data_IF_562286507372
#
_entry.id   IF_562286507372
#
_cell.length_a   1.000
_cell.length_b   1.000
_cell.length_c   1.000
_cell.angle_alpha   90.00
_cell.angle_beta   90.00
_cell.angle_gamma   90.00
#
_symmetry.space_group_name_H-M   'P 1'
#
loop_
_entity.id
_entity.type
_entity.pdbx_description
1 polymer ?
#
# COMPACT_ATOMS: atom_id res chain seq x y z
N UNK A 1 10.63 13.79 -11.06
CA UNK A 1 9.19 13.93 -10.59
C UNK A 1 9.05 14.71 -9.19
N UNK A 2 9.67 14.24 -8.41
CA UNK A 2 9.42 15.03 -6.80
C UNK A 2 10.17 16.33 -6.84
N UNK A 3 11.50 16.33 -7.25
CA UNK A 3 12.46 17.91 -7.52
C UNK A 3 11.31 18.78 -8.45
N UNK A 4 11.12 18.38 -9.34
CA UNK A 4 9.74 19.23 -10.30
C UNK A 4 8.75 19.69 -9.62
N UNK A 5 8.25 18.32 -8.55
CA UNK A 5 7.21 19.25 -7.97
C UNK A 5 6.76 19.63 -6.37
N UNK A 6 8.53 19.93 -6.96
CA UNK A 6 8.79 20.64 -5.40
C UNK A 6 8.58 20.21 -4.08
N UNK A 7 8.53 18.79 -4.01
CA UNK A 7 8.13 17.71 -2.80
C UNK A 7 9.40 18.14 -1.86
N UNK A 8 8.96 18.23 -0.83
CA UNK A 8 10.12 18.15 0.09
C UNK A 8 9.68 16.77 0.96
N UNK A 9 10.74 16.30 1.61
CA UNK A 9 10.76 14.80 2.63
C UNK A 9 11.93 14.83 3.09
N UNK A 10 11.50 13.62 4.49
CA UNK A 10 12.50 13.72 5.31
C UNK A 10 13.34 12.37 5.13
N UNK A 11 12.46 11.36 4.50
CA UNK A 11 12.98 10.03 4.08
C UNK A 11 12.21 9.63 3.25
N UNK A 12 13.43 8.99 2.49
CA UNK A 12 13.08 8.43 0.80
C UNK A 12 13.69 6.73 1.09
N UNK A 13 12.94 5.62 1.01
CA UNK A 13 13.62 4.54 1.40
C UNK A 13 12.90 3.18 0.05
N UNK A 14 13.72 2.57 -0.14
CA UNK A 14 13.53 1.37 -1.01
C UNK A 14 13.40 0.64 -0.27
N UNK A 15 12.65 -0.40 -1.06
CA UNK A 15 12.57 -1.78 -0.38
C UNK A 15 14.04 -2.76 -0.45
N UNK A 16 14.66 -2.18 -1.24
CA UNK A 16 15.92 -2.87 -1.95
C UNK A 16 16.98 -2.15 -1.25
N UNK A 17 17.14 -1.50 -0.37
CA UNK A 17 18.11 -0.49 0.60
C UNK A 17 18.39 -1.24 1.74
N UNK A 18 19.87 -2.11 1.92
CA UNK A 18 20.66 -3.19 2.73
C UNK A 18 20.04 -2.99 4.24
N UNK A 19 19.74 -1.65 4.33
CA UNK A 19 19.46 -1.49 5.92
C UNK A 19 17.51 -1.87 6.32
N UNK A 20 17.06 -1.72 5.25
CA UNK A 20 15.76 -2.41 5.03
C UNK A 20 15.78 -3.64 4.68
N UNK A 21 16.70 -4.17 4.28
CA UNK A 21 16.74 -5.62 4.00
C UNK A 21 16.83 -6.62 5.52
N UNK A 22 18.02 -6.16 6.42
CA UNK A 22 18.26 -6.63 7.14
C UNK A 22 17.46 -6.19 8.41
N UNK A 23 16.46 -5.18 8.46
CA UNK A 23 15.37 -5.06 8.98
C UNK A 23 14.60 -5.73 9.06
N UNK A 24 14.25 -6.23 7.74
CA UNK A 24 12.74 -7.09 7.44
C UNK A 24 13.33 -8.64 7.91
N UNK A 25 14.51 -8.90 7.69
CA UNK A 25 14.90 -10.39 8.45
C UNK A 25 14.80 -10.36 9.88
N UNK A 26 15.01 -9.45 10.89
CA UNK A 26 14.52 -9.39 12.01
C UNK A 26 12.86 -8.93 12.25
N UNK A 27 12.40 -8.37 12.13
CA UNK A 27 11.32 -8.42 12.04
C UNK A 27 10.32 -9.51 11.97
N UNK A 28 9.94 -9.93 10.89
CA UNK A 28 9.93 -11.06 10.26
C UNK A 28 10.20 -12.89 11.05
N UNK A 29 11.46 -12.36 11.77
CA UNK A 29 11.92 -13.35 13.02
C UNK A 29 11.05 -13.11 14.12
N UNK A 30 11.27 -11.71 14.36
CA UNK A 30 10.55 -11.71 15.75
C UNK A 30 9.25 -12.25 16.12
N UNK A 31 8.47 -11.83 14.59
CA UNK A 31 7.57 -12.17 14.79
C UNK A 31 6.82 -13.68 14.59
N UNK A 32 7.62 -14.65 14.10
CA UNK A 32 8.20 -16.09 13.81
C UNK A 32 8.47 -16.44 15.35
N UNK A 33 9.13 -15.88 16.09
CA UNK A 33 9.28 -15.73 17.92
C UNK A 33 8.46 -15.89 18.20
N UNK A 34 7.46 -15.05 18.43
CA UNK A 34 6.39 -14.45 18.83
C UNK A 34 5.03 -15.54 19.13
N UNK A 35 5.39 -16.51 17.82
CA UNK A 35 4.25 -17.60 17.04
C UNK A 35 3.21 -17.29 16.46
N UNK A 36 3.01 -16.18 15.84
CA UNK A 36 2.62 -15.70 15.03
C UNK A 36 2.69 -15.77 13.71
N UNK A 37 4.06 -15.72 13.52
CA UNK A 37 4.00 -16.93 12.10
C UNK A 37 4.30 -18.50 12.52
N UNK A 38 3.87 -19.14 11.51
CA UNK A 38 4.33 -20.79 11.17
C UNK A 38 4.27 -21.18 9.87
N UNK A 39 4.99 -22.56 9.93
CA UNK A 39 5.47 -22.99 8.50
C UNK A 39 4.29 -24.07 8.44
N UNK A 40 3.59 -23.92 6.98
CA UNK A 40 2.92 -24.88 6.80
C UNK A 40 2.67 -24.55 5.13
N UNK A 41 0.99 -25.63 4.70
CA UNK A 41 1.69 -25.83 2.92
C UNK A 41 0.31 -24.86 2.42
N UNK A 42 0.74 -23.94 1.34
CA UNK A 42 0.06 -23.30 0.73
C UNK A 42 -0.55 -23.96 -0.66
N UNK A 43 -1.57 -24.18 -1.06
CA UNK A 43 -2.67 -24.55 -2.26
C UNK A 43 -3.34 -24.14 -3.15
N UNK A 44 -2.64 -23.47 -4.48
CA UNK A 44 -3.75 -23.19 -5.74
C UNK A 44 -3.38 -23.81 -6.75
N UNK A 45 -3.84 -22.90 -7.49
CA UNK A 45 -3.54 -22.94 -9.15
C UNK A 45 -1.85 -22.65 -9.40
N UNK A 46 -0.83 -23.14 -9.76
CA UNK A 46 -0.35 -23.01 -9.90
C UNK A 46 0.13 -22.22 -11.90
N UNK A 47 0.84 -21.40 -12.12
CA UNK A 47 0.90 -21.54 -13.73
C UNK A 47 2.16 -21.26 -13.65
N UNK A 48 2.80 -22.74 -14.30
CA UNK A 48 4.38 -22.62 -14.64
C UNK A 48 5.08 -21.78 -15.32
N UNK A 49 4.45 -21.21 -16.50
CA UNK A 49 5.32 -20.44 -17.26
C UNK A 49 5.30 -18.97 -16.58
N UNK A 50 4.39 -18.53 -15.68
CA UNK A 50 4.23 -17.34 -15.02
C UNK A 50 4.61 -17.71 -13.77
N UNK A 51 5.17 -18.79 -13.29
CA UNK A 51 5.54 -18.95 -11.96
C UNK A 51 4.89 -18.25 -11.15
N UNK A 52 3.61 -18.65 -11.04
CA UNK A 52 2.37 -17.41 -9.98
C UNK A 52 1.52 -18.66 -9.91
N UNK A 53 1.13 -18.14 -8.41
CA UNK A 53 -0.22 -18.90 -7.48
C UNK A 53 -1.28 -18.18 -7.95
N UNK A 54 -2.78 -18.54 -7.93
CA UNK A 54 -3.87 -18.46 -8.41
C UNK A 54 -4.60 -18.51 -7.66
N UNK A 55 -6.17 -17.78 -6.93
CA UNK A 55 -7.00 -18.49 -6.24
C UNK A 55 -7.95 -19.42 -7.43
N UNK A 56 -8.69 -19.81 -7.23
CA UNK A 56 -9.98 -20.58 -8.03
C UNK A 56 -10.94 -18.92 -8.68
N UNK A 57 -10.55 -18.35 -7.82
CA UNK A 57 -11.86 -16.64 -8.34
C UNK A 57 -10.89 -16.02 -9.04
N UNK A 58 -9.73 -16.73 -9.18
CA UNK A 58 -8.80 -15.36 -9.98
C UNK A 58 -8.83 -15.84 -11.29
N UNK A 59 -8.57 -17.34 -11.58
CA UNK A 59 -8.78 -17.77 -12.77
C UNK A 59 -9.77 -17.01 -13.53
N UNK A 60 -9.53 -17.06 -15.19
CA UNK A 60 -10.42 -16.65 -15.89
C UNK A 60 -10.43 -18.00 -16.97
N UNK A 61 -12.12 -18.37 -16.73
CA UNK A 61 -12.31 -19.45 -17.67
C UNK A 61 -10.92 -20.98 -17.17
N UNK A 62 -10.84 -20.94 -15.65
CA UNK A 62 -9.90 -21.82 -15.42
C UNK A 62 -8.40 -22.08 -15.71
N UNK A 63 -8.09 -20.74 -17.05
CA UNK A 63 -6.44 -20.23 -17.03
C UNK A 63 -6.18 -19.10 -16.07
N UNK A 64 -4.69 -18.95 -16.21
CA UNK A 64 -4.07 -17.57 -15.84
C UNK A 64 -4.44 -16.35 -16.12
N UNK A 65 -5.11 -15.98 -15.31
CA UNK A 65 -5.28 -14.31 -15.82
C UNK A 65 -3.95 -13.94 -16.74
N UNK A 66 -2.85 -13.92 -16.65
CA UNK A 66 -1.84 -12.82 -17.25
C UNK A 66 -1.53 -13.77 -18.71
N UNK A 67 -1.29 -15.24 -18.64
CA UNK A 67 -1.00 -15.78 -19.93
C UNK A 67 -1.81 -16.26 -20.73
N UNK A 68 -3.44 -16.37 -20.01
CA UNK A 68 -4.26 -17.59 -20.82
C UNK A 68 -4.15 -18.92 -20.84
N UNK A 69 -2.84 -19.45 -20.10
CA UNK A 69 -2.38 -20.86 -20.32
C UNK A 69 -3.24 -21.81 -19.23
N UNK A 70 -3.44 -22.34 -19.37
CA UNK A 70 -3.95 -23.70 -18.21
C UNK A 70 -2.94 -24.08 -16.57
N UNK A 71 -3.44 -23.73 -15.62
CA UNK A 71 -3.00 -23.88 -14.43
C UNK A 71 -2.77 -25.23 -13.87
N UNK A 72 -2.37 -25.72 -13.17
CA UNK A 72 -2.35 -27.51 -12.67
C UNK A 72 -2.51 -26.94 -10.70
N UNK A 73 -3.21 -27.80 -10.16
CA UNK A 73 -3.30 -27.87 -9.17
C UNK A 73 -1.56 -27.67 -8.05
N UNK A 74 -1.25 -27.24 -7.27
CA UNK A 74 0.07 -27.43 -6.59
C UNK A 74 -0.07 -27.14 -5.27
N UNK A 75 1.25 -27.52 -4.54
CA UNK A 75 1.46 -26.98 -3.03
C UNK A 75 2.76 -27.10 -2.64
N UNK A 76 2.41 -25.82 -2.20
CA UNK A 76 4.24 -25.27 -1.36
C UNK A 76 4.09 -25.44 -0.44
N UNK A 77 5.57 -25.60 0.30
CA UNK A 77 5.36 -24.88 1.75
C UNK A 77 5.84 -23.22 1.65
N UNK A 78 5.19 -23.04 2.77
CA UNK A 78 4.86 -21.87 2.73
C UNK A 78 4.77 -21.23 4.78
N UNK A 79 5.23 -19.98 5.03
CA UNK A 79 5.54 -19.71 6.21
C UNK A 79 3.45 -18.54 6.16
N UNK A 80 2.81 -18.87 7.27
CA UNK A 80 1.90 -18.07 7.46
C UNK A 80 1.60 -17.35 8.14
N UNK A 81 1.44 -16.03 8.56
CA UNK A 81 0.84 -14.86 9.61
C UNK A 81 -0.65 -15.69 10.27
N UNK A 82 -0.57 -15.06 11.19
CA UNK A 82 -1.80 -16.01 11.92
C UNK A 82 -2.93 -14.81 12.12
N UNK A 83 -3.00 -13.79 10.75
CA UNK A 83 -3.99 -12.72 10.64
C UNK A 83 -5.41 -12.90 11.79
N UNK A 84 -5.66 -14.05 11.41
CA UNK A 84 -6.90 -14.49 11.81
C UNK A 84 -7.21 -14.09 13.76
N UNK A 85 -6.04 -14.23 14.26
CA UNK A 85 -5.84 -14.09 15.84
C UNK A 85 -6.02 -12.47 15.97
N UNK A 86 -5.93 -11.57 15.20
CA UNK A 86 -5.88 -10.32 15.53
C UNK A 86 -7.26 -9.60 15.16
N UNK A 87 -8.34 -10.53 14.62
CA UNK A 87 -9.55 -10.21 13.84
C UNK A 87 -10.30 -9.57 14.84
N UNK A 88 -10.14 -9.38 16.02
CA UNK A 88 -11.60 -8.87 17.04
C UNK A 88 -10.61 -7.49 17.20
N UNK A 89 -9.10 -7.38 17.25
CA UNK A 89 -8.77 -6.46 17.77
C UNK A 89 -8.58 -5.39 16.61
N UNK A 90 -8.68 -5.64 15.25
CA UNK A 90 -8.79 -4.62 13.96
C UNK A 90 -10.02 -4.25 14.09
N UNK A 91 -11.11 -5.11 14.26
CA UNK A 91 -12.60 -4.48 14.43
C UNK A 91 -12.58 -3.09 15.37
N UNK A 92 -12.56 -3.61 16.54
CA UNK A 92 -12.42 -2.54 17.67
C UNK A 92 -11.64 -1.26 16.72
N UNK A 93 -10.58 -1.59 16.43
CA UNK A 93 -9.48 -0.32 16.02
C UNK A 93 -10.41 0.33 14.78
N UNK A 94 -11.12 -0.31 14.05
CA UNK A 94 -11.54 0.05 12.97
C UNK A 94 -13.00 0.58 13.19
N UNK A 95 -14.06 -0.02 13.94
CA UNK A 95 -15.07 0.55 14.36
C UNK A 95 -15.54 1.18 15.77
N UNK A 96 -14.09 1.54 16.80
CA UNK A 96 -14.51 2.18 17.34
C UNK A 96 -13.38 3.14 18.34
N UNK A 97 -12.68 3.57 17.08
CA UNK A 97 -11.38 5.01 16.44
C UNK A 97 -11.97 5.36 15.58
N UNK A 98 -11.32 6.59 15.17
CA UNK A 98 -10.58 7.55 14.08
C UNK A 98 -9.92 7.00 13.30
N UNK A 99 -8.82 5.73 13.22
CA UNK A 99 -8.17 5.37 12.78
C UNK A 99 -7.90 5.28 11.32
N UNK A 100 -9.32 4.59 10.89
CA UNK A 100 -9.26 4.78 9.32
C UNK A 100 -10.00 5.82 8.58
N UNK A 101 -9.97 6.72 8.03
CA UNK A 101 -10.45 7.66 7.28
C UNK A 101 -10.27 7.58 5.54
N UNK A 102 -11.25 7.99 4.39
CA UNK A 102 -13.08 8.48 5.07
C UNK A 102 -13.83 7.28 6.15
N UNK A 103 -14.69 7.23 6.84
CA UNK A 103 -15.62 6.10 7.20
C UNK A 103 -16.56 5.19 6.11
N UNK A 104 -16.58 5.37 4.82
CA UNK A 104 -16.71 5.03 3.86
C UNK A 104 -16.13 3.82 3.69
N UNK A 105 -14.45 3.75 3.83
CA UNK A 105 -13.65 2.88 4.33
C UNK A 105 -13.25 1.61 5.26
N UNK A 106 -14.23 2.28 6.86
CA UNK A 106 -14.39 1.15 7.64
C UNK A 106 -15.81 0.29 7.47
N UNK A 107 -16.42 0.51 6.97
CA UNK A 107 -17.68 -0.04 6.26
C UNK A 107 -17.05 -1.31 4.98
N UNK A 108 -16.50 -0.71 4.03
CA UNK A 108 -15.81 -1.49 3.16
C UNK A 108 -14.97 -2.67 3.57
N UNK A 109 -13.82 -2.02 4.42
CA UNK A 109 -13.18 -3.49 5.22
C UNK A 109 -14.55 -4.34 6.18
N UNK A 110 -14.87 -3.59 7.01
CA UNK A 110 -15.35 -4.34 8.02
C UNK A 110 -16.40 -5.68 7.33
N UNK A 111 -17.18 -5.35 6.33
CA UNK A 111 -17.99 -6.18 5.63
C UNK A 111 -17.46 -7.10 4.48
N UNK A 112 -16.22 -6.70 4.28
CA UNK A 112 -15.85 -7.51 3.14
C UNK A 112 -14.58 -8.38 3.66
N UNK A 113 -14.07 -8.24 4.80
CA UNK A 113 -12.98 -8.83 5.14
C UNK A 113 -12.94 -9.19 6.39
N UNK A 114 -13.53 -8.51 7.62
CA UNK A 114 -13.66 -8.46 8.93
C UNK A 114 -15.01 -10.02 9.45
N UNK A 115 -16.18 -9.21 8.56
CA UNK A 115 -17.30 -10.22 8.98
C UNK A 115 -17.64 -11.31 8.20
N UNK A 116 -16.56 -11.71 6.92
CA UNK A 116 -16.70 -12.78 6.53
C UNK A 116 -15.85 -14.36 6.97
N UNK A 117 -14.78 -13.24 8.09
CA UNK A 117 -13.58 -13.99 8.88
C UNK A 117 -12.26 -13.74 8.30
N UNK A 118 -11.58 -13.20 9.37
CA UNK A 118 -9.74 -13.31 8.49
C UNK A 118 -9.46 -14.66 8.53
N UNK A 119 -8.78 -14.89 7.44
CA UNK A 119 -7.87 -16.41 7.33
C UNK A 119 -6.32 -15.64 7.08
N UNK A 120 -5.75 -16.62 8.00
CA UNK A 120 -4.08 -16.62 7.64
C UNK A 120 -3.41 -16.06 6.81
N UNK A 121 -2.68 -15.12 7.05
CA UNK A 121 -2.05 -14.95 5.52
C UNK A 121 -0.43 -15.24 4.77
N UNK A 122 -0.62 -16.30 3.81
CA UNK A 122 0.72 -16.88 3.26
C UNK A 122 1.64 -15.48 3.29
N UNK A 123 2.93 -16.00 3.89
CA UNK A 123 3.82 -14.85 4.40
C UNK A 123 5.20 -15.10 3.62
N UNK A 124 5.07 -16.21 2.84
CA UNK A 124 6.55 -16.72 2.15
C UNK A 124 6.27 -17.29 0.78
N UNK A 125 7.38 -17.42 0.11
CA UNK A 125 7.49 -17.63 -1.36
C UNK A 125 8.62 -18.81 -1.57
N UNK A 126 9.06 -19.96 -2.12
CA UNK A 126 10.08 -21.08 -2.97
C UNK A 126 10.12 -20.46 -3.96
N UNK A 127 9.01 -19.84 -4.88
CA UNK A 127 8.99 -20.32 -6.32
C UNK A 127 9.66 -19.17 -7.00
N UNK A 128 10.13 -18.28 -6.28
CA UNK A 128 11.19 -17.29 -6.81
C UNK A 128 12.38 -17.02 -5.71
N UNK A 129 13.49 -16.29 -6.05
CA UNK A 129 14.25 -16.42 -5.51
C UNK A 129 14.58 -14.59 -5.14
N UNK A 130 13.81 -14.00 -5.84
CA UNK A 130 13.92 -12.38 -5.76
C UNK A 130 13.11 -11.84 -4.19
N UNK A 131 14.17 -11.04 -3.24
CA UNK A 131 13.25 -10.61 -2.36
C UNK A 131 13.94 -10.73 -1.28
N UNK A 132 13.77 -10.04 0.11
CA UNK A 132 14.30 -10.66 1.54
C UNK A 132 14.57 -11.98 1.71
N UNK A 133 15.24 -12.74 1.87
CA UNK A 133 15.63 -14.28 2.00
C UNK A 133 14.80 -13.95 3.57
N UNK A 134 14.47 -15.22 4.19
CA UNK A 134 14.36 -15.61 5.20
C UNK A 134 15.69 -16.65 5.89
N UNK A 135 16.31 -15.68 7.02
CA UNK A 135 17.38 -15.59 7.71
C UNK A 135 17.54 -17.57 7.75
N UNK A 136 17.12 -17.34 8.62
CA UNK A 136 17.00 -18.95 9.30
C UNK A 136 16.38 -20.09 8.25
N UNK A 137 15.93 -20.07 7.03
CA UNK A 137 15.22 -20.46 6.03
C UNK A 137 15.69 -20.02 4.53
N UNK A 138 16.84 -20.18 4.45
CA UNK A 138 16.95 -19.10 3.33
C UNK A 138 16.09 -19.66 1.67
N UNK A 139 15.53 -20.44 2.06
CA UNK A 139 14.60 -21.51 0.86
C UNK A 139 13.49 -21.17 0.99
N UNK A 140 13.21 -20.19 1.41
CA UNK A 140 11.82 -18.64 1.37
C UNK A 140 12.42 -17.33 0.88
N UNK A 141 11.57 -16.51 0.39
CA UNK A 141 11.64 -15.10 0.16
C UNK A 141 10.47 -14.80 0.92
N UNK A 142 10.52 -14.04 1.94
CA UNK A 142 9.20 -12.93 2.58
C UNK A 142 8.42 -12.30 1.58
N UNK A 143 7.09 -12.30 1.51
CA UNK A 143 6.19 -11.66 0.78
C UNK A 143 5.92 -10.60 0.95
N UNK A 144 5.58 -9.79 -0.43
CA UNK A 144 5.98 -8.36 -0.66
C UNK A 144 5.39 -7.85 0.57
N UNK A 145 3.85 -7.82 1.03
CA UNK A 145 2.92 -6.79 1.73
C UNK A 145 4.08 -6.57 3.28
N UNK A 146 4.81 -7.65 3.72
CA UNK A 146 5.25 -7.92 4.93
C UNK A 146 6.55 -6.91 4.94
N UNK A 147 7.12 -7.29 3.83
CA UNK A 147 8.79 -6.09 3.28
C UNK A 147 7.75 -4.52 3.29
N UNK A 148 6.94 -4.22 2.10
CA UNK A 148 6.37 -3.58 1.99
C UNK A 148 5.79 -2.30 3.03
N UNK A 149 5.31 -3.07 4.16
CA UNK A 149 4.61 -2.40 5.11
C UNK A 149 5.28 -1.82 6.14
N UNK A 150 6.51 -2.91 6.19
CA UNK A 150 7.29 -2.52 7.41
C UNK A 150 8.61 -1.16 6.86
N UNK A 151 8.49 -0.72 5.71
CA UNK A 151 9.09 0.83 5.70
C UNK A 151 9.10 1.89 6.01
N UNK A 152 7.91 1.88 6.60
CA UNK A 152 7.23 2.99 7.65
C UNK A 152 8.03 3.13 8.65
N UNK A 153 8.21 2.37 9.89
CA UNK A 153 9.45 2.09 10.47
C UNK A 153 10.79 1.72 10.78
N UNK A 154 10.65 1.24 9.54
CA UNK A 154 12.65 0.86 9.39
C UNK A 154 13.34 2.45 8.36
N UNK A 155 12.29 2.74 7.84
CA UNK A 155 12.54 4.02 7.33
C UNK A 155 12.94 5.03 8.82
N UNK A 156 12.26 4.63 9.84
CA UNK A 156 12.78 5.66 10.92
C UNK A 156 13.85 5.31 11.90
N UNK A 157 14.43 4.03 11.53
CA UNK A 157 15.46 3.37 12.51
C UNK A 157 15.00 2.07 13.24
N UNK A 158 13.57 1.40 13.06
CA UNK A 158 13.44 0.16 13.66
C UNK A 158 13.95 -0.67 13.10
N UNK A 159 14.74 -1.45 14.05
CA UNK A 159 15.58 -2.88 13.46
C UNK A 159 16.85 -2.69 12.82
N UNK A 160 17.24 -1.54 12.94
CA UNK A 160 18.63 -1.11 11.86
C UNK A 160 19.36 0.52 12.48
N UNK A 161 20.86 0.80 12.25
CA UNK A 161 20.96 1.85 12.82
C UNK A 161 21.29 3.19 11.76
N UNK A 162 20.62 2.68 10.67
CA UNK A 162 20.75 3.77 10.06
C UNK A 162 20.50 5.19 9.99
N UNK A 163 18.95 5.21 11.09
CA UNK A 163 18.13 6.52 11.70
C UNK A 163 17.85 6.44 13.04
N UNK A 164 17.84 6.68 13.78
CA UNK A 164 17.24 7.13 15.30
C UNK A 164 16.21 7.35 15.74
N UNK A 165 15.31 7.86 14.43
CA UNK A 165 13.89 8.97 14.78
C UNK A 165 13.14 8.27 15.06
N UNK A 166 12.99 6.92 14.73
CA UNK A 166 11.97 5.54 15.45
C UNK A 166 12.16 5.86 16.92
N UNK A 167 13.17 5.75 17.79
CA UNK A 167 13.13 5.73 19.19
C UNK A 167 13.00 7.36 19.83
N UNK A 168 13.07 8.32 18.55
CA UNK A 168 12.82 9.65 19.44
C UNK A 168 11.55 9.88 19.08
N UNK A 169 10.86 9.19 19.01
CA UNK A 169 8.95 9.02 18.80
C UNK A 169 8.34 9.78 17.54
N UNK A 170 8.75 9.74 16.89
CA UNK A 170 8.33 9.77 15.23
C UNK A 170 7.50 9.03 14.77
N UNK A 171 7.49 7.82 15.16
CA UNK A 171 6.30 6.91 15.32
C UNK A 171 5.51 7.01 16.56
N UNK A 172 4.30 6.79 16.19
CA UNK A 172 3.55 6.72 15.24
C UNK A 172 2.81 8.05 14.09
N UNK A 173 3.06 7.67 12.94
CA UNK A 173 2.50 8.47 12.50
C UNK A 173 0.81 8.75 11.95
N UNK A 174 1.09 9.06 10.46
CA UNK A 174 -0.26 9.09 9.81
C UNK A 174 0.29 8.12 8.41
N UNK A 175 -0.56 7.18 7.88
CA UNK A 175 -0.76 6.56 6.57
C UNK A 175 -1.47 7.24 5.46
N UNK A 176 -1.26 7.91 4.52
CA UNK A 176 -1.56 8.25 3.06
C UNK A 176 -1.67 7.34 2.10
N UNK A 177 -2.43 6.70 1.99
CA UNK A 177 -2.73 5.49 0.73
C UNK A 177 -3.75 5.49 -0.18
N UNK A 178 -3.14 4.83 -1.34
CA UNK A 178 -4.63 4.71 -2.23
C UNK A 178 -5.39 3.79 -1.71
N UNK A 179 -6.60 4.03 -2.66
CA UNK A 179 -7.69 3.04 -1.45
C UNK A 179 -7.74 1.92 -2.12
N UNK A 180 -6.73 1.90 -3.09
CA UNK A 180 -6.99 0.22 -3.38
C UNK A 180 -5.94 -0.58 -2.65
N UNK A 181 -4.94 -0.18 -2.20
CA UNK A 181 -4.03 -0.71 -0.91
C UNK A 181 -4.67 -0.12 0.53
N UNK A 182 -5.99 0.17 1.06
CA UNK A 182 -6.44 0.58 1.99
C UNK A 182 -6.52 -0.93 3.09
N UNK A 183 -6.47 -1.95 2.48
CA UNK A 183 -6.80 -3.34 3.27
C UNK A 183 -5.38 -3.45 4.05
N UNK A 184 -4.58 -3.41 3.29
CA UNK A 184 -2.94 -3.84 3.77
C UNK A 184 -2.86 -2.92 4.92
N UNK A 185 -2.74 -1.77 4.55
CA UNK A 185 -2.74 -0.56 5.80
C UNK A 185 -3.73 -0.69 6.95
N UNK A 186 -5.03 -0.82 6.89
CA UNK A 186 -6.37 -1.03 7.45
C UNK A 186 -6.35 -2.43 8.74
N UNK A 187 -5.53 -3.64 7.97
CA UNK A 187 -5.94 -4.79 8.72
C UNK A 187 -4.16 -5.43 9.14
N UNK A 188 -3.64 -5.63 7.41
CA UNK A 188 -2.57 -6.50 7.54
C UNK A 188 -1.08 -5.54 8.45
N UNK A 189 -1.19 -4.45 8.34
CA UNK A 189 -0.53 -3.65 8.98
C UNK A 189 -0.17 -3.70 10.35
N UNK A 190 -1.73 -2.72 10.78
CA UNK A 190 -1.78 -2.93 12.39
C UNK A 190 -2.08 -4.52 13.11
N UNK A 191 -2.04 -5.89 12.36
CA UNK A 191 -1.82 -6.52 12.74
C UNK A 191 -0.17 -7.16 13.32
N UNK A 192 -0.02 -6.88 12.32
CA UNK A 192 1.92 -6.92 12.08
C UNK A 192 2.40 -6.00 13.40
N UNK A 193 2.30 -4.87 13.71
CA UNK A 193 2.46 -3.87 14.92
C UNK A 193 2.10 -4.71 16.18
N UNK A 194 0.80 -4.64 15.94
CA UNK A 194 0.69 -5.56 17.37
C UNK A 194 0.95 -6.56 17.64
N UNK A 195 1.37 -7.86 16.51
CA UNK A 195 2.28 -8.60 16.89
C UNK A 195 3.90 -8.52 17.01
N UNK A 196 4.58 -7.26 16.99
CA UNK A 196 5.41 -7.03 16.83
C UNK A 196 5.46 -5.72 18.61
N UNK A 197 4.17 -5.75 19.01
CA UNK A 197 4.47 -5.33 20.24
C UNK A 197 4.64 -3.25 20.10
N UNK A 198 4.41 -3.31 18.94
CA UNK A 198 4.36 -1.94 18.54
C UNK A 198 3.46 -1.34 18.51
N UNK A 199 3.24 0.22 18.13
CA UNK A 199 2.12 1.28 18.22
C UNK A 199 1.37 0.89 17.08
N UNK A 200 0.17 0.91 16.75
CA UNK A 200 -0.35 1.16 15.34
C UNK A 200 -0.30 2.72 14.89
N UNK A 201 0.02 3.13 13.99
CA UNK A 201 -0.68 4.42 13.56
C UNK A 201 -1.24 5.12 13.71
N UNK A 202 -1.37 6.55 13.98
CA UNK A 202 -2.85 7.29 14.40
C UNK A 202 -3.32 7.46 13.74
N UNK A 203 -3.33 7.36 12.06
CA UNK A 203 -4.54 7.72 10.93
C UNK A 203 -4.27 6.71 9.70
N UNK A 204 -5.12 6.29 9.41
CA UNK A 204 -4.89 5.30 7.91
C UNK A 204 -5.48 6.32 7.34
N UNK A 205 -5.12 7.18 5.92
CA UNK A 205 -6.33 7.87 5.05
C UNK A 205 -6.14 7.02 3.56
N UNK A 206 -7.17 6.76 3.20
CA UNK A 206 -7.72 6.16 1.49
C UNK A 206 -7.87 7.14 1.12
N UNK A 207 -7.26 8.22 -0.36
CA UNK A 207 -7.63 8.64 -1.01
C UNK A 207 -8.19 8.14 -2.48
N UNK A 208 -8.97 8.47 -2.97
CA UNK A 208 -9.34 8.07 -4.28
C UNK A 208 -8.01 7.87 -5.58
N UNK A 209 -8.69 7.76 -6.29
CA UNK A 209 -8.28 7.77 -7.74
C UNK A 209 -8.42 8.90 -8.69
N UNK A 210 -7.27 9.32 -9.40
CA UNK A 210 -7.22 10.02 -10.58
C UNK A 210 -8.00 9.28 -11.30
N UNK A 211 -8.83 9.70 -12.24
CA UNK A 211 -9.82 8.98 -13.79
C UNK A 211 -9.27 9.86 -14.92
N UNK A 212 -8.87 9.46 -15.74
CA UNK A 212 -9.55 9.83 -17.09
C UNK A 212 -10.44 9.81 -17.92
N UNK A 213 -11.27 10.26 -18.31
CA UNK A 213 -12.46 9.94 -19.03
C UNK A 213 -13.62 8.85 -18.18
N UNK A 214 -13.76 9.19 -16.82
CA UNK A 214 -14.36 7.79 -15.95
C UNK A 214 -13.54 6.93 -15.58
N UNK A 215 -12.58 6.64 -16.44
CA UNK A 215 -11.63 5.35 -16.26
C UNK A 215 -10.35 5.26 -15.42
N UNK A 216 -9.68 4.28 -14.86
CA UNK A 216 -8.60 4.56 -14.08
C UNK A 216 -7.49 4.35 -15.21
N UNK A 217 -6.59 5.18 -15.11
CA UNK A 217 -5.34 5.55 -15.78
C UNK A 217 -4.38 4.04 -15.72
N UNK A 218 -4.70 3.92 -17.01
CA UNK A 218 -2.74 2.45 -17.69
C UNK A 218 -2.35 2.75 -18.65
N UNK A 219 -0.68 2.64 -18.13
CA UNK A 219 -0.16 2.62 -19.37
C UNK A 219 -0.38 1.71 -20.36
N UNK A 220 -0.55 0.32 -19.90
CA UNK A 220 -1.13 -0.45 -20.82
C UNK A 220 -2.22 -0.22 -21.87
N UNK A 221 -2.91 1.00 -21.54
CA UNK A 221 -4.04 1.81 -22.33
C UNK A 221 -3.84 3.13 -22.67
N UNK A 222 -2.60 3.47 -22.49
CA UNK A 222 -1.94 4.47 -23.09
C UNK A 222 -2.73 5.72 -22.57
N UNK A 223 -3.58 5.53 -21.81
CA UNK A 223 -4.52 7.02 -21.32
C UNK A 223 -3.89 7.83 -19.95
N UNK A 224 -2.31 7.42 -19.70
CA UNK A 224 -1.74 8.41 -18.77
C UNK A 224 -1.72 9.85 -19.27
N UNK A 225 -1.88 10.57 -17.96
CA UNK A 225 -1.56 11.98 -17.81
C UNK A 225 -0.07 12.11 -17.76
N UNK A 226 0.68 12.81 -18.47
CA UNK A 226 2.61 12.73 -18.35
C UNK A 226 2.35 14.43 -16.99
N UNK A 227 2.80 14.38 -15.75
CA UNK A 227 2.98 15.20 -14.82
C UNK A 227 4.36 16.03 -15.57
N UNK A 228 4.97 16.04 -16.41
CA UNK A 228 6.09 16.56 -16.87
C UNK A 228 5.29 17.46 -17.92
N UNK A 229 4.66 16.73 -18.62
CA UNK A 229 3.70 17.58 -19.86
C UNK A 229 3.18 19.30 -19.08
N UNK A 230 2.26 18.28 -18.26
CA UNK A 230 1.53 19.75 -17.61
C UNK A 230 2.32 20.31 -16.83
N UNK A 231 3.23 20.25 -16.12
CA UNK A 231 4.17 21.26 -15.38
C UNK A 231 4.96 22.07 -16.23
N UNK A 232 5.16 21.53 -17.27
CA UNK A 232 5.87 22.34 -18.53
C UNK A 232 4.65 23.74 -19.32
N UNK A 233 3.19 22.92 -19.54
CA UNK A 233 2.60 23.81 -20.16
C UNK A 233 1.69 25.00 -18.91
N UNK A 234 1.52 24.64 -17.90
CA UNK A 234 0.60 25.24 -16.90
C UNK A 234 1.38 25.66 -15.92
N UNK A 235 2.65 25.17 -15.50
CA UNK A 235 3.28 25.69 -13.92
C UNK A 235 2.86 24.91 -13.10
N UNK A 236 4.38 24.64 -12.45
CA UNK A 236 4.19 23.30 -11.28
C UNK A 236 2.95 23.62 -10.10
N UNK A 237 2.78 25.55 -9.85
CA UNK A 237 2.35 25.56 -8.62
C UNK A 237 0.27 25.36 -9.33
N UNK A 238 0.66 25.58 -10.08
CA UNK A 238 -1.01 25.86 -10.91
C UNK A 238 -1.66 24.21 -10.60
N UNK A 239 -1.10 23.29 -11.25
CA UNK A 239 -0.97 22.11 -11.03
C UNK A 239 -1.08 21.41 -9.79
N UNK A 240 -0.07 21.35 -8.83
CA UNK A 240 -0.43 21.67 -7.46
C UNK A 240 -1.86 21.91 -7.22
N UNK A 241 -2.25 23.06 -7.34
CA UNK A 241 -3.37 23.70 -7.04
C UNK A 241 -4.23 22.85 -7.38
N UNK A 242 -4.61 22.73 -8.57
CA UNK A 242 -5.08 21.80 -8.87
C UNK A 242 -5.71 20.53 -8.57
N UNK A 243 -4.22 19.58 -8.47
CA UNK A 243 -4.83 18.19 -7.62
C UNK A 243 -5.26 18.36 -6.06
N UNK A 244 -4.79 19.44 -5.41
CA UNK A 244 -5.47 19.59 -3.68
C UNK A 244 -6.67 20.20 -3.81
N UNK A 245 -7.25 21.18 -4.81
CA UNK A 245 -7.92 21.90 -5.08
C UNK A 245 -10.04 21.13 -5.38
N UNK A 246 -9.61 20.44 -6.52
CA UNK A 246 -10.55 19.76 -7.50
C UNK A 246 -11.08 18.71 -6.89
N UNK A 247 -10.83 18.40 -6.49
CA UNK A 247 -10.95 16.74 -5.87
C UNK A 247 -11.23 16.62 -4.46
N UNK A 248 -12.68 16.36 -4.28
CA UNK A 248 -12.69 15.83 -2.23
C UNK A 248 -11.63 14.94 -2.13
N UNK A 249 -10.76 15.06 -1.31
CA UNK A 249 -10.33 14.18 -0.31
C UNK A 249 -10.98 12.57 0.13
N UNK A 250 -10.59 11.68 -0.76
CA UNK A 250 -11.07 10.42 -0.12
C UNK A 250 -12.52 9.80 -1.60
N UNK A 251 -12.33 11.00 -2.22
CA UNK A 251 -13.23 10.67 -3.58
C UNK A 251 -12.68 10.36 -4.97
N UNK A 252 -12.46 9.51 -5.44
CA UNK A 252 -12.31 9.64 -6.75
C UNK A 252 -12.27 10.79 -8.13
N UNK A 253 -11.08 11.61 -8.40
CA UNK A 253 -11.30 13.17 -9.24
C UNK A 253 -11.17 12.31 -11.12
N UNK A 254 -11.96 13.09 -11.63
CA UNK A 254 -11.95 12.88 -13.15
C UNK A 254 -11.09 13.94 -13.82
N UNK A 255 -9.20 13.90 -13.88
CA UNK A 255 -8.66 14.52 -14.74
C UNK A 255 -9.39 15.19 -16.07
N UNK A 256 -9.63 16.24 -16.31
CA UNK A 256 -9.51 16.91 -17.99
C UNK A 256 -8.90 18.16 -18.12
N UNK A 257 -7.94 18.57 -19.38
CA UNK A 257 -7.78 19.50 -19.66
C UNK A 257 -7.99 20.64 -19.00
N UNK A 258 -9.75 20.90 -19.87
CA UNK A 258 -10.79 21.79 -19.35
C UNK A 258 -10.93 22.21 -18.15
N UNK A 259 -10.82 21.22 -17.21
CA UNK A 259 -11.14 21.43 -15.60
C UNK A 259 -10.01 21.80 -14.82
N UNK A 260 -8.62 21.46 -15.56
CA UNK A 260 -7.35 22.45 -15.04
C UNK A 260 -7.73 23.96 -15.18
N UNK A 261 -7.85 24.18 -16.76
CA UNK A 261 -7.96 25.50 -17.29
C UNK A 261 -8.92 26.36 -16.30
N UNK A 262 -10.06 25.86 -16.39
CA UNK A 262 -11.20 26.64 -15.56
C UNK A 262 -10.68 26.88 -14.23
N UNK A 263 -10.25 25.59 -13.30
CA UNK A 263 -9.33 25.83 -12.26
C UNK A 263 -8.25 26.94 -11.84
N UNK A 264 -7.92 27.23 -13.35
CA UNK A 264 -6.44 28.26 -13.52
C UNK A 264 -7.14 29.64 -13.65
N UNK A 265 -8.31 29.48 -14.53
CA UNK A 265 -8.89 30.98 -14.57
C UNK A 265 -9.92 31.22 -13.71
N UNK A 266 -10.33 30.83 -13.10
CA UNK A 266 -11.38 30.84 -11.83
C UNK A 266 -10.92 31.06 -10.38
N UNK A 267 -10.47 30.08 -9.92
CA UNK A 267 -9.65 30.14 -8.76
C UNK A 267 -8.53 30.78 -8.06
N UNK A 268 -7.56 30.66 -9.44
CA UNK A 268 -6.87 31.69 -8.97
C UNK A 268 -6.15 32.71 -9.96
N UNK A 269 -6.89 32.91 -11.27
CA UNK A 269 -6.80 34.17 -11.64
C UNK A 269 -7.84 35.28 -11.15
N UNK A 270 -9.38 34.73 -10.92
CA UNK A 270 -10.21 35.81 -10.40
C UNK A 270 -10.51 35.31 -9.07
N UNK A 271 -10.60 34.52 -8.89
CA UNK A 271 -10.71 34.65 -7.24
C UNK A 271 -9.55 35.13 -6.61
N UNK A 272 -8.34 34.59 -6.14
CA UNK A 272 -6.99 34.47 -5.63
C UNK A 272 -6.55 36.22 -5.93
N UNK A 273 -6.70 36.41 -7.38
CA UNK A 273 -5.71 37.37 -8.27
C UNK A 273 -6.79 38.82 -8.12
N UNK A 274 -7.66 38.41 -7.56
CA UNK A 274 -8.93 39.79 -6.83
C UNK A 274 -8.59 40.12 -5.51
N UNK A 275 -8.47 39.03 -5.06
CA UNK A 275 -8.25 39.34 -3.92
C UNK A 275 -6.85 39.73 -3.09
N UNK A 276 -6.33 39.28 -4.37
CA UNK A 276 -4.64 40.30 -4.14
C UNK A 276 -4.64 41.83 -4.82
N UNK A 277 -5.78 41.83 -5.43
CA UNK A 277 -6.13 43.22 -6.17
C UNK A 277 -6.55 44.76 -5.59
N UNK A 278 -7.45 44.08 -4.00
CA UNK A 278 -8.10 44.93 -3.38
C UNK A 278 -7.34 45.09 -2.50
#
# INVERSE_FOLDING_TARGET
>A
LWKLMNISYDRFIRTTDDYHVAAIQKIFKKIYDNGDIYKGSYKGKYCKPCESFWTESQLKDGCCPDCGRPVKDAEEEAYFFRLSKYADKIRDLLENTDFLEPPSRVHEMVRNFIDPGLEDLCVSRTSFSWGVPVDFDPGHVVYVWIDALSNYITALGYGNDRYSDYEKGWWPGVNIVGKEIVRFHSIIWPAMLMSLGEPVPKKCFGHGWLLLDGGKMSKSKGNVVDPYILAEQFGVDALRFFLMRTFPFGSDGNFSNESLIQTINVDLANDLGNLLSR
#
